data_IF_261760240898
#
_entry.id   IF_261760240898
#
_cell.length_a   1.000
_cell.length_b   1.000
_cell.length_c   1.000
_cell.angle_alpha   90.00
_cell.angle_beta   90.00
_cell.angle_gamma   90.00
#
_symmetry.space_group_name_H-M   'P 1'
#
loop_
_entity.id
_entity.type
_entity.pdbx_description
1 polymer ?
#
# COMPACT_ATOMS: atom_id res chain seq x y z
N UNK A 1 0.67 15.22 30.36
CA UNK A 1 0.37 14.05 30.45
C UNK A 1 -1.03 14.06 31.33
N UNK A 2 -2.42 13.39 30.57
CA UNK A 2 -4.24 12.92 31.84
C UNK A 2 -4.41 11.93 31.91
N UNK A 3 -4.19 11.10 32.67
CA UNK A 3 -4.24 9.52 32.91
C UNK A 3 -5.38 9.38 32.57
N UNK A 4 -6.33 10.68 33.50
CA UNK A 4 -7.91 10.23 33.49
C UNK A 4 -9.00 10.70 31.99
N UNK A 5 -8.01 11.15 31.04
CA UNK A 5 -8.63 11.22 29.93
C UNK A 5 -8.37 10.05 29.00
N UNK A 6 -9.01 9.73 27.66
CA UNK A 6 -9.28 9.18 26.44
C UNK A 6 -7.97 9.42 25.63
N UNK A 7 -7.19 8.38 25.45
CA UNK A 7 -5.97 9.14 23.98
C UNK A 7 -6.46 8.09 23.04
N UNK A 8 -5.86 8.94 22.00
CA UNK A 8 -5.78 8.52 20.73
C UNK A 8 -4.59 8.10 19.66
N UNK A 9 -3.92 7.07 19.86
CA UNK A 9 -2.72 7.07 18.72
C UNK A 9 -2.34 7.05 17.78
N UNK A 10 -2.02 7.42 16.70
CA UNK A 10 -1.73 6.79 15.34
C UNK A 10 -0.32 6.52 15.11
N UNK A 11 0.05 5.49 15.31
CA UNK A 11 0.92 4.96 15.01
C UNK A 11 1.94 4.66 13.32
N UNK A 12 1.96 5.28 12.84
CA UNK A 12 2.55 4.92 11.17
C UNK A 12 4.10 4.94 11.27
N UNK A 13 4.92 3.69 11.37
CA UNK A 13 6.58 3.46 11.06
C UNK A 13 6.70 3.52 9.79
N UNK A 14 7.38 4.09 9.22
CA UNK A 14 8.63 3.80 8.22
C UNK A 14 8.30 2.25 7.57
N UNK A 15 8.51 1.14 8.68
CA UNK A 15 8.25 -0.21 8.16
C UNK A 15 7.18 -0.71 7.62
N UNK A 16 6.90 -1.14 6.55
CA UNK A 16 8.02 -2.79 5.99
C UNK A 16 8.29 -1.61 4.70
N UNK A 17 8.48 -0.01 4.25
CA UNK A 17 8.86 0.29 3.13
C UNK A 17 10.19 0.58 2.95
N UNK A 18 10.87 0.57 1.93
CA UNK A 18 12.39 0.73 1.74
C UNK A 18 12.83 1.99 2.30
N UNK A 19 13.95 2.79 2.22
CA UNK A 19 15.47 1.32 2.34
C UNK A 19 14.74 0.45 3.56
N UNK A 20 14.94 -0.66 3.44
CA UNK A 20 14.75 -1.89 4.57
C UNK A 20 16.24 -1.66 5.10
N UNK A 21 16.28 -0.99 6.66
CA UNK A 21 17.47 -0.85 7.36
C UNK A 21 17.00 -1.88 8.75
N UNK A 22 17.56 -2.89 9.09
CA UNK A 22 17.73 -3.38 10.30
C UNK A 22 19.04 -4.52 10.63
N UNK A 23 18.83 -4.19 12.09
CA UNK A 23 20.51 -4.66 13.02
C UNK A 23 20.09 -6.14 12.17
N UNK A 24 21.84 -6.57 11.71
CA UNK A 24 22.38 -7.90 11.36
C UNK A 24 21.66 -9.34 12.08
N UNK A 25 21.75 -9.07 13.68
CA UNK A 25 20.49 -10.37 13.80
C UNK A 25 19.36 -10.65 13.64
N UNK A 26 18.63 -9.96 13.18
CA UNK A 26 17.07 -10.05 13.22
C UNK A 26 17.32 -10.66 10.90
N UNK A 27 18.04 -10.11 10.76
CA UNK A 27 18.14 -10.54 8.98
C UNK A 27 18.53 -11.99 9.22
N UNK A 28 19.77 -12.35 9.91
CA UNK A 28 20.56 -13.45 9.60
C UNK A 28 19.09 -14.73 10.65
N UNK A 29 18.08 -14.28 11.16
CA UNK A 29 17.13 -15.31 11.28
C UNK A 29 16.67 -16.07 10.46
N UNK A 30 16.92 -15.16 8.97
CA UNK A 30 16.34 -15.87 7.67
C UNK A 30 17.07 -16.13 7.01
N UNK A 31 18.23 -16.33 7.30
CA UNK A 31 19.27 -17.21 6.29
C UNK A 31 19.01 -18.19 6.13
N UNK A 32 18.87 -18.72 4.20
CA UNK A 32 18.59 -20.21 4.60
C UNK A 32 16.88 -20.58 4.46
N UNK A 33 16.00 -19.74 4.64
CA UNK A 33 14.77 -20.00 4.63
C UNK A 33 14.16 -19.51 3.21
N UNK A 34 14.16 -18.65 2.27
CA UNK A 34 14.35 -18.48 0.99
C UNK A 34 14.81 -19.31 -0.05
N UNK A 35 15.60 -20.21 0.00
CA UNK A 35 16.82 -21.07 -0.87
C UNK A 35 15.63 -21.15 -2.18
N UNK A 36 14.89 -21.86 -2.00
CA UNK A 36 13.83 -22.02 -3.31
C UNK A 36 13.02 -20.85 -4.05
N UNK A 37 13.31 -19.49 -3.43
CA UNK A 37 13.10 -18.72 -4.29
C UNK A 37 11.64 -18.08 -4.43
N UNK A 38 11.10 -17.23 -5.22
CA UNK A 38 9.42 -16.88 -4.91
C UNK A 38 9.03 -17.27 -5.66
N UNK A 39 8.58 -18.16 -6.41
CA UNK A 39 7.90 -19.14 -6.72
C UNK A 39 7.62 -20.16 -6.30
N UNK A 40 8.49 -21.08 -5.61
CA UNK A 40 7.98 -21.58 -4.41
C UNK A 40 7.42 -21.43 -2.89
N UNK A 41 8.24 -20.09 -2.97
CA UNK A 41 7.65 -19.40 -1.42
C UNK A 41 6.17 -19.16 -1.51
N UNK A 42 5.90 -18.65 -2.60
CA UNK A 42 3.89 -18.33 -3.16
C UNK A 42 3.14 -19.53 -2.88
N UNK A 43 3.83 -20.95 -3.42
CA UNK A 43 3.22 -21.74 -3.26
C UNK A 43 3.52 -22.24 -2.01
N UNK A 44 4.30 -22.28 -1.30
CA UNK A 44 4.17 -22.99 0.06
C UNK A 44 3.16 -21.30 0.94
N UNK A 45 3.59 -20.34 0.97
CA UNK A 45 2.20 -19.22 1.66
C UNK A 45 1.01 -20.22 1.35
N UNK A 46 0.55 -19.98 -0.19
CA UNK A 46 -0.70 -20.37 -0.25
C UNK A 46 -1.44 -21.48 0.29
N UNK A 47 -0.60 -22.97 0.43
CA UNK A 47 -1.13 -24.26 0.61
C UNK A 47 -1.09 -23.35 2.77
N UNK A 48 -0.23 -22.55 3.20
CA UNK A 48 -0.39 -22.31 4.40
C UNK A 48 -1.78 -21.63 4.51
N UNK A 49 -1.65 -20.78 3.81
CA UNK A 49 -3.18 -19.34 4.09
C UNK A 49 -4.81 -20.53 4.29
N UNK A 50 -4.46 -21.58 2.96
CA UNK A 50 -5.60 -22.47 2.93
C UNK A 50 -5.29 -23.79 4.31
N UNK A 51 -4.86 -23.95 4.86
CA UNK A 51 -4.73 -24.47 6.00
C UNK A 51 -4.65 -23.94 7.28
N UNK A 52 -4.74 -23.10 7.04
CA UNK A 52 -4.82 -21.62 8.00
C UNK A 52 -6.75 -21.28 8.11
N UNK A 53 -6.84 -21.23 7.02
CA UNK A 53 -8.62 -21.38 6.90
C UNK A 53 -8.50 -19.80 6.83
N UNK A 54 -7.15 -18.63 6.10
CA UNK A 54 -7.16 -17.35 6.03
C UNK A 54 -7.54 -17.00 4.78
N UNK A 55 -7.69 -17.90 4.12
CA UNK A 55 -8.43 -17.70 2.45
C UNK A 55 -9.37 -18.80 2.45
N UNK A 56 -10.39 -18.69 1.58
CA UNK A 56 -11.44 -19.88 1.26
C UNK A 56 -11.18 -20.85 0.64
N UNK A 57 -11.41 -21.84 0.94
CA UNK A 57 -11.49 -23.04 0.10
C UNK A 57 -11.78 -23.35 -1.07
N UNK A 58 -11.09 -23.80 -2.13
CA UNK A 58 -11.19 -23.54 -3.36
C UNK A 58 -9.92 -22.34 -4.08
N UNK A 59 -10.00 -20.77 -3.18
CA UNK A 59 -9.36 -20.34 -4.14
C UNK A 59 -8.06 -20.49 -4.61
N UNK A 60 -8.06 -20.05 -6.04
CA UNK A 60 -7.04 -20.45 -6.93
C UNK A 60 -5.67 -19.54 -6.84
N UNK A 61 -4.86 -19.87 -6.92
CA UNK A 61 -3.34 -19.14 -6.95
C UNK A 61 -3.17 -18.74 -8.46
N UNK A 62 -3.30 -17.46 -8.31
CA UNK A 62 -2.92 -16.37 -9.31
C UNK A 62 -1.64 -16.51 -10.16
N UNK A 63 -1.62 -16.81 -11.51
CA UNK A 63 -0.16 -16.67 -12.02
C UNK A 63 0.46 -15.67 -12.07
N UNK A 64 1.91 -15.51 -12.24
CA UNK A 64 3.21 -14.73 -12.13
C UNK A 64 2.56 -14.05 -13.44
N UNK A 65 2.63 -12.81 -13.81
CA UNK A 65 2.85 -11.68 -14.50
C UNK A 65 3.54 -12.29 -15.62
N UNK A 66 3.52 -12.76 -17.03
CA UNK A 66 4.65 -13.00 -18.29
C UNK A 66 5.95 -12.32 -18.08
N UNK A 67 5.45 -10.94 -17.53
CA UNK A 67 6.62 -9.56 -17.73
C UNK A 67 7.47 -9.87 -16.23
N UNK A 68 7.15 -10.92 -15.41
CA UNK A 68 8.04 -10.62 -14.46
C UNK A 68 9.07 -11.89 -14.39
N UNK A 69 9.93 -11.70 -14.03
CA UNK A 69 11.40 -12.96 -14.49
C UNK A 69 10.92 -14.03 -13.27
N UNK A 70 10.86 -15.18 -13.68
CA UNK A 70 11.02 -16.89 -12.93
C UNK A 70 12.22 -16.77 -11.93
N UNK A 71 11.89 -17.28 -10.77
CA UNK A 71 13.45 -17.30 -9.72
C UNK A 71 14.14 -18.42 -10.52
N UNK A 72 14.02 -19.28 -11.39
CA UNK A 72 15.06 -20.13 -12.50
C UNK A 72 15.44 -19.51 -13.56
N UNK A 73 15.11 -18.28 -13.94
CA UNK A 73 15.60 -17.58 -14.61
C UNK A 73 16.31 -16.94 -14.30
N UNK A 74 16.54 -16.29 -13.03
CA UNK A 74 17.80 -15.79 -12.24
C UNK A 74 19.08 -16.26 -12.53
N UNK A 75 19.94 -15.99 -12.85
CA UNK A 75 21.71 -15.98 -13.15
C UNK A 75 21.91 -16.59 -11.76
N UNK A 76 22.73 -17.36 -11.55
CA UNK A 76 23.22 -18.40 -10.35
C UNK A 76 23.85 -17.34 -9.52
N UNK A 77 25.05 -16.49 -10.03
CA UNK A 77 25.68 -15.78 -9.35
C UNK A 77 25.20 -14.59 -8.86
N UNK A 78 23.58 -14.41 -9.06
CA UNK A 78 22.87 -12.85 -8.38
C UNK A 78 21.90 -13.59 -7.46
N UNK A 79 21.77 -14.93 -7.82
CA UNK A 79 20.92 -15.37 -6.49
C UNK A 79 21.41 -15.20 -4.92
N UNK A 80 21.99 -15.26 -4.86
CA UNK A 80 22.63 -14.98 -3.34
C UNK A 80 22.32 -13.65 -2.51
N UNK A 81 22.48 -12.74 -3.94
CA UNK A 81 21.97 -11.11 -3.97
C UNK A 81 20.72 -11.33 -3.66
N UNK A 82 19.70 -11.95 -4.21
CA UNK A 82 18.66 -11.62 -4.28
C UNK A 82 17.40 -12.70 -2.78
N UNK A 83 18.50 -13.22 -2.26
CA UNK A 83 17.90 -13.80 -1.27
C UNK A 83 18.46 -12.88 0.60
N UNK A 84 19.69 -12.50 0.07
CA UNK A 84 19.85 -11.19 0.86
C UNK A 84 19.02 -10.50 1.47
N UNK A 85 18.31 -10.20 -0.35
CA UNK A 85 17.67 -8.56 -0.04
C UNK A 85 16.26 -9.41 0.97
N UNK A 86 15.39 -10.17 0.51
CA UNK A 86 14.45 -10.43 1.19
C UNK A 86 14.53 -11.19 2.79
N UNK A 87 15.83 -11.93 3.04
CA UNK A 87 16.38 -11.75 4.36
C UNK A 87 16.12 -10.66 5.14
N UNK A 88 16.58 -9.08 4.55
CA UNK A 88 16.84 -8.17 5.31
C UNK A 88 15.86 -7.45 5.51
N UNK A 89 14.50 -7.85 4.44
CA UNK A 89 13.19 -7.54 4.63
C UNK A 89 12.51 -8.55 5.59
N UNK A 90 12.44 -9.55 5.65
CA UNK A 90 11.96 -10.47 6.70
C UNK A 90 12.18 -10.06 7.98
N UNK A 91 13.70 -9.54 8.40
CA UNK A 91 14.10 -9.55 9.66
C UNK A 91 13.46 -8.13 9.82
N UNK A 92 13.07 -7.09 9.30
CA UNK A 92 12.69 -5.85 9.00
C UNK A 92 11.37 -6.12 9.69
N UNK A 93 10.57 -6.72 9.19
CA UNK A 93 8.80 -7.11 9.61
C UNK A 93 8.85 -7.91 10.63
N UNK A 94 9.40 -8.76 10.85
CA UNK A 94 9.93 -9.11 12.31
C UNK A 94 10.11 -7.95 13.59
N UNK A 95 10.71 -7.57 13.39
CA UNK A 95 11.02 -6.36 14.48
C UNK A 95 10.36 -5.31 14.18
N UNK A 96 9.33 -5.07 13.47
CA UNK A 96 8.64 -4.06 13.58
C UNK A 96 7.30 -4.23 14.48
N UNK A 97 6.64 -5.88 13.85
CA UNK A 97 5.88 -6.73 14.63
C UNK A 97 6.49 -6.95 16.23
N UNK A 98 7.43 -7.32 16.54
CA UNK A 98 7.96 -7.24 18.16
C UNK A 98 7.64 -5.81 18.63
N UNK A 99 8.16 -4.77 18.02
CA UNK A 99 7.87 -3.46 18.66
C UNK A 99 6.37 -3.07 18.63
N UNK A 100 5.78 -4.06 17.77
CA UNK A 100 4.09 -3.75 18.40
C UNK A 100 3.49 -4.06 19.68
N UNK A 101 4.34 -5.66 19.83
CA UNK A 101 4.30 -6.32 20.90
C UNK A 101 4.47 -5.67 22.15
N UNK A 102 5.66 -5.35 21.92
CA UNK A 102 6.07 -4.12 23.35
C UNK A 102 5.22 -3.02 23.63
N UNK A 103 4.03 -2.56 22.70
CA UNK A 103 3.58 -1.22 22.65
C UNK A 103 2.12 -1.90 23.35
N UNK A 104 1.95 -3.13 23.26
CA UNK A 104 0.75 -3.88 23.45
C UNK A 104 0.89 -3.97 25.04
N UNK A 105 1.49 -4.80 25.21
CA UNK A 105 2.59 -5.35 26.70
C UNK A 105 2.56 -4.09 27.32
N UNK A 106 3.28 -2.88 27.02
CA UNK A 106 3.40 -2.05 28.23
C UNK A 106 1.81 -1.20 28.20
N UNK A 107 0.72 -1.25 27.18
CA UNK A 107 -0.32 -0.61 27.86
C UNK A 107 -1.06 -1.41 28.41
N UNK A 108 -1.19 -3.26 28.03
CA UNK A 108 -1.59 -4.09 29.36
C UNK A 108 -0.85 -3.68 30.42
N UNK A 109 0.50 -3.89 30.95
CA UNK A 109 0.82 -3.21 31.97
C UNK A 109 0.99 -2.20 33.25
N UNK A 110 0.21 -0.85 31.99
CA UNK A 110 -0.53 0.20 32.45
C UNK A 110 -2.17 -0.30 33.06
N UNK A 111 -2.78 -1.30 32.49
CA UNK A 111 -4.13 -1.66 32.53
C UNK A 111 -5.17 -0.49 31.74
N UNK A 112 -4.56 -0.56 30.18
CA UNK A 112 -5.42 0.31 30.00
C UNK A 112 -5.84 -0.28 28.79
N UNK A 113 -5.36 -1.84 28.49
CA UNK A 113 -5.44 -2.82 27.10
C UNK A 113 -6.73 -3.40 26.85
N UNK A 114 -7.67 -3.43 27.74
CA UNK A 114 -8.85 -3.89 28.20
C UNK A 114 -10.06 -2.92 27.48
N UNK A 115 -10.22 -1.71 28.15
CA UNK A 115 -10.73 -1.22 26.77
C UNK A 115 -10.08 0.03 26.20
N UNK A 116 -9.16 -0.35 25.83
CA UNK A 116 -8.76 0.08 24.41
C UNK A 116 -8.61 -0.76 22.73
N UNK A 117 -9.37 -0.23 22.01
CA UNK A 117 -9.51 -0.74 20.59
C UNK A 117 -7.88 -0.43 19.89
N UNK A 118 -7.27 -1.85 19.40
CA UNK A 118 -6.13 -1.98 19.02
C UNK A 118 -6.42 -1.99 17.37
N UNK A 119 -6.37 -1.30 16.57
CA UNK A 119 -6.41 -1.51 15.19
C UNK A 119 -4.82 -2.10 14.41
N UNK A 120 -4.79 -3.41 13.77
CA UNK A 120 -3.63 -3.10 13.19
C UNK A 120 -3.88 -3.67 11.73
N UNK A 121 -3.31 -2.84 10.85
CA UNK A 121 -3.29 -3.04 9.30
C UNK A 121 -1.42 -2.96 8.96
N UNK A 122 -1.76 -4.19 8.20
CA UNK A 122 -0.23 -4.76 8.16
C UNK A 122 -0.19 -4.42 6.54
N UNK A 123 0.51 -3.29 6.21
CA UNK A 123 0.88 -2.61 5.01
C UNK A 123 -0.63 -1.04 4.69
N UNK A 124 -0.51 -0.50 4.10
CA UNK A 124 -1.16 0.68 3.40
C UNK A 124 -2.13 0.58 1.84
N UNK A 125 -1.04 -0.82 1.63
CA UNK A 125 -0.91 -0.93 0.26
C UNK A 125 -0.24 -2.37 -0.10
N UNK A 126 -0.10 -2.98 -1.17
CA UNK A 126 0.04 -4.31 -1.17
C UNK A 126 1.69 -4.28 -1.61
N UNK A 127 2.58 -5.11 -1.94
CA UNK A 127 3.61 -5.71 -1.72
C UNK A 127 4.54 -4.58 -2.86
N UNK A 128 5.49 -3.63 -2.42
CA UNK A 128 6.37 -3.08 -3.53
C UNK A 128 6.99 -3.93 -4.48
N UNK A 129 7.01 -3.46 -5.77
CA UNK A 129 7.95 -3.98 -6.53
C UNK A 129 8.98 -2.83 -6.76
N UNK A 130 8.96 -1.66 -6.23
CA UNK A 130 9.77 -0.58 -6.55
C UNK A 130 10.88 -1.27 -7.03
N UNK A 131 11.60 -1.76 -6.12
CA UNK A 131 12.74 -2.38 -6.49
C UNK A 131 13.52 -3.23 -7.48
N UNK A 132 12.17 -3.50 -8.21
CA UNK A 132 12.37 -4.07 -9.73
C UNK A 132 13.03 -5.19 -10.01
N UNK A 133 14.69 -4.98 -10.54
CA UNK A 133 15.50 -6.11 -10.60
C UNK A 133 16.08 -6.95 -9.13
N UNK A 134 15.74 -6.03 -8.01
CA UNK A 134 16.57 -5.95 -6.38
C UNK A 134 17.28 -4.58 -6.91
N UNK A 135 17.35 -3.87 -5.69
CA UNK A 135 18.22 -2.76 -5.56
C UNK A 135 19.11 -2.60 -4.20
N UNK A 136 20.07 -1.77 -4.36
CA UNK A 136 20.89 -1.06 -3.16
C UNK A 136 20.71 0.34 -3.04
N UNK A 137 19.81 0.79 -4.09
CA UNK A 137 19.98 2.17 -3.86
C UNK A 137 18.40 2.60 -4.24
N UNK A 138 17.52 3.54 -3.67
CA UNK A 138 16.05 3.54 -3.89
C UNK A 138 16.13 5.10 -4.59
N UNK A 139 17.00 5.80 -4.95
CA UNK A 139 17.20 6.97 -5.93
C UNK A 139 17.15 6.06 -7.21
N UNK A 140 18.28 5.33 -7.79
CA UNK A 140 18.51 4.67 -8.81
C UNK A 140 17.02 4.10 -8.90
N UNK A 141 16.76 3.47 -8.27
CA UNK A 141 14.98 2.18 -8.87
C UNK A 141 13.92 3.46 -9.46
N UNK A 142 13.80 4.35 -8.38
CA UNK A 142 12.90 5.10 -8.59
C UNK A 142 12.86 5.96 -9.32
N UNK A 143 14.34 6.09 -10.24
CA UNK A 143 14.39 7.21 -11.06
C UNK A 143 14.49 6.27 -12.30
N UNK A 144 14.66 4.96 -12.34
CA UNK A 144 14.97 4.30 -13.29
C UNK A 144 16.14 4.26 -14.17
N UNK A 145 16.87 4.79 -13.58
CA UNK A 145 18.69 4.74 -13.69
C UNK A 145 19.60 3.67 -14.30
N UNK A 146 19.63 3.40 -15.31
CA UNK A 146 20.03 1.71 -16.12
C UNK A 146 21.37 1.23 -14.71
N UNK A 147 21.33 -0.07 -14.22
CA UNK A 147 22.43 -0.33 -14.09
C UNK A 147 22.23 -2.12 -13.85
N UNK A 148 23.33 -2.99 -13.50
CA UNK A 148 23.14 -4.25 -13.73
C UNK A 148 23.36 -4.64 -11.97
N UNK A 149 22.64 -6.18 -11.70
CA UNK A 149 23.10 -6.54 -10.12
C UNK A 149 24.64 -6.64 -10.46
N UNK A 150 25.12 -7.13 -11.24
CA UNK A 150 26.70 -6.71 -11.03
C UNK A 150 27.41 -5.71 -10.51
N UNK A 151 27.14 -4.95 -11.31
CA UNK A 151 27.42 -2.95 -10.95
C UNK A 151 27.38 -2.82 -9.83
N UNK A 152 26.13 -3.59 -9.06
CA UNK A 152 25.35 -3.34 -7.93
C UNK A 152 26.62 -3.91 -7.12
N UNK A 153 26.81 -5.32 -7.10
CA UNK A 153 27.65 -6.17 -6.22
C UNK A 153 28.72 -5.78 -6.49
N UNK A 154 29.71 -4.87 -7.30
CA UNK A 154 30.77 -4.42 -7.47
C UNK A 154 30.93 -3.09 -6.35
N UNK A 155 29.70 -2.87 -6.43
CA UNK A 155 29.52 -1.70 -5.81
C UNK A 155 29.67 -1.76 -3.64
N UNK A 156 28.70 -3.01 -3.58
CA UNK A 156 28.78 -3.90 -2.33
C UNK A 156 30.14 -3.74 -1.96
N UNK A 157 31.01 -4.39 -2.97
CA UNK A 157 32.65 -5.27 -2.13
C UNK A 157 33.09 -3.88 -1.43
N UNK A 158 33.09 -2.79 -2.34
CA UNK A 158 33.54 -1.61 -1.36
C UNK A 158 33.43 -1.29 -0.20
N UNK A 159 32.15 -1.56 0.27
CA UNK A 159 31.70 -1.09 1.60
C UNK A 159 30.87 -2.17 2.31
N UNK A 160 31.54 -3.71 2.06
CA UNK A 160 31.57 -4.72 3.04
C UNK A 160 30.60 -5.88 2.46
N UNK A 161 30.57 -6.17 1.41
CA UNK A 161 29.85 -7.23 0.61
C UNK A 161 28.25 -7.34 0.71
N UNK A 162 27.83 -7.87 0.86
CA UNK A 162 26.53 -8.75 1.07
C UNK A 162 26.20 -8.04 2.75
N UNK A 163 26.99 -7.76 3.55
CA UNK A 163 26.94 -7.13 4.99
C UNK A 163 26.13 -5.92 4.62
N UNK A 164 26.78 -5.36 4.16
CA UNK A 164 26.25 -4.09 3.89
C UNK A 164 24.39 -3.75 3.49
N UNK A 165 23.81 -4.74 3.03
CA UNK A 165 22.84 -4.73 2.55
C UNK A 165 21.65 -4.88 4.55
N UNK A 166 20.83 -3.94 4.37
CA UNK A 166 20.28 -3.79 6.03
C UNK A 166 20.71 -2.70 6.80
N UNK A 167 22.00 -1.96 6.41
CA UNK A 167 22.60 -0.82 7.32
C UNK A 167 21.96 0.32 6.13
N UNK A 168 22.86 1.61 7.16
CA UNK A 168 22.66 2.91 6.71
C UNK A 168 23.84 3.03 5.31
N UNK A 169 24.67 2.29 5.29
CA UNK A 169 25.52 2.14 4.22
C UNK A 169 25.03 2.69 2.77
N UNK A 170 23.25 1.82 2.63
CA UNK A 170 22.59 1.62 1.45
C UNK A 170 21.52 1.87 1.67
N UNK A 171 20.41 2.34 0.63
CA UNK A 171 18.93 1.73 0.66
C UNK A 171 18.42 0.61 -0.32
N UNK A 172 18.63 -0.45 0.43
CA UNK A 172 18.02 -1.54 -0.25
C UNK A 172 16.44 -1.83 -0.46
N UNK A 173 16.14 -2.56 -1.45
CA UNK A 173 15.06 -3.02 -1.55
C UNK A 173 14.94 -4.29 -2.49
N UNK A 174 13.87 -5.53 -2.10
CA UNK A 174 13.91 -6.06 -2.70
C UNK A 174 13.37 -6.42 -4.10
N UNK A 175 13.74 -7.51 -4.89
CA UNK A 175 13.41 -8.01 -6.15
C UNK A 175 11.14 -8.18 -6.22
N UNK A 176 11.02 -7.69 -7.25
CA UNK A 176 9.87 -7.33 -7.38
C UNK A 176 9.12 -9.33 -7.59
N UNK A 177 9.60 -10.32 -7.79
CA UNK A 177 9.00 -11.23 -7.53
C UNK A 177 9.38 -11.99 -6.36
N UNK A 178 9.80 -10.70 -5.45
CA UNK A 178 9.06 -11.43 -3.81
C UNK A 178 8.55 -10.56 -3.80
N UNK A 179 8.11 -9.21 -3.98
CA UNK A 179 7.00 -8.46 -3.51
C UNK A 179 5.63 -9.40 -4.20
N UNK A 180 5.43 -9.96 -5.45
CA UNK A 180 4.64 -10.47 -6.14
C UNK A 180 3.93 -11.91 -5.19
N UNK A 181 5.64 -12.37 -4.67
CA UNK A 181 4.87 -13.76 -3.39
C UNK A 181 4.73 -13.16 -2.04
N UNK A 182 5.04 -12.30 -2.08
CA UNK A 182 4.18 -11.29 -0.55
C UNK A 182 2.66 -10.98 -0.93
N UNK A 183 2.22 -10.88 -2.21
CA UNK A 183 1.09 -10.80 -2.56
C UNK A 183 -0.45 -11.73 -2.31
N UNK A 184 0.71 -12.94 -2.38
CA UNK A 184 -0.42 -14.58 -2.19
C UNK A 184 -1.59 -14.43 -1.81
N UNK A 185 -2.62 -14.86 -2.26
CA UNK A 185 -2.87 -15.61 -3.31
C UNK A 185 -3.10 -14.37 -4.55
N UNK A 186 -2.90 -13.47 -4.66
CA UNK A 186 -3.72 -12.23 -5.25
C UNK A 186 -2.06 -11.92 -6.51
N UNK A 187 -2.83 -10.98 -7.74
CA UNK A 187 -2.09 -11.14 -9.09
C UNK A 187 -1.37 -9.58 -8.38
N UNK A 188 -0.52 -8.99 -9.09
CA UNK A 188 0.16 -7.43 -9.49
C UNK A 188 0.52 -7.44 -7.64
N UNK A 189 0.86 -6.23 -7.66
CA UNK A 189 1.58 -5.68 -6.50
C UNK A 189 1.25 -4.00 -6.17
N UNK A 190 1.39 -3.55 -5.55
CA UNK A 190 1.77 -1.82 -5.46
C UNK A 190 1.82 -1.05 -6.46
N UNK A 191 0.67 0.00 -6.31
CA UNK A 191 0.72 0.69 -7.52
C UNK A 191 -0.37 0.05 -8.24
N UNK A 192 -0.73 -0.84 -8.40
CA UNK A 192 -1.73 -2.20 -9.16
C UNK A 192 -3.09 -1.75 -8.34
N UNK A 193 -4.12 -0.99 -8.87
CA UNK A 193 -5.41 -0.79 -8.28
C UNK A 193 -6.36 -1.73 -8.68
N UNK A 194 -5.98 -1.90 -10.01
CA UNK A 194 -7.26 -2.69 -10.36
C UNK A 194 -6.89 -4.40 -9.82
N UNK A 195 -5.75 -4.92 -9.21
CA UNK A 195 -5.93 -6.27 -8.84
C UNK A 195 -5.73 -5.94 -7.25
N UNK A 196 -6.38 -7.23 -6.39
CA UNK A 196 -6.11 -7.09 -4.97
C UNK A 196 -4.41 -7.57 -4.24
N UNK A 197 -3.78 -7.94 -5.22
CA UNK A 197 -2.21 -7.86 -4.97
C UNK A 197 -1.76 -6.49 -4.45
N UNK A 198 -2.51 -5.18 -5.32
CA UNK A 198 -2.18 -3.72 -5.07
C UNK A 198 -2.34 -3.34 -3.90
N UNK A 199 -4.06 -4.07 -3.25
CA UNK A 199 -4.94 -3.05 -2.95
C UNK A 199 -5.06 -4.04 -1.11
N UNK A 200 -5.35 -4.98 -1.64
CA UNK A 200 -5.97 -5.66 -0.38
C UNK A 200 -5.07 -6.59 0.79
N UNK A 201 -4.85 -5.57 2.26
CA UNK A 201 -4.38 -5.64 2.75
C UNK A 201 -4.95 -6.21 4.34
N UNK A 202 -4.28 -7.36 5.18
CA UNK A 202 -4.79 -7.98 6.44
C UNK A 202 -5.17 -6.54 7.26
N UNK A 203 -6.09 -6.87 8.03
CA UNK A 203 -6.26 -6.15 9.37
C UNK A 203 -7.04 -6.66 10.33
N UNK A 204 -6.74 -6.83 11.68
CA UNK A 204 -6.97 -7.38 12.81
C UNK A 204 -7.44 -6.22 13.75
N UNK A 205 -8.08 -6.35 14.70
CA UNK A 205 -8.81 -5.83 15.67
C UNK A 205 -9.09 -6.89 17.09
N UNK A 206 -8.60 -5.99 17.83
CA UNK A 206 -8.25 -6.23 19.27
C UNK A 206 -9.16 -5.06 20.07
N UNK A 207 -10.46 -5.69 21.19
CA UNK A 207 -11.04 -4.50 22.11
C UNK A 207 -11.65 -5.72 22.86
N UNK A 208 -10.63 -6.59 24.17
CA UNK A 208 -10.90 -7.13 25.08
C UNK A 208 -12.48 -7.14 25.77
N UNK A 209 -12.60 -5.55 26.14
CA UNK A 209 -13.86 -5.18 26.69
C UNK A 209 -15.12 -4.91 26.01
N UNK A 210 -15.17 -5.55 24.62
CA UNK A 210 -16.05 -5.31 23.64
C UNK A 210 -16.40 -6.12 22.67
N UNK A 211 -14.83 -6.87 22.39
CA UNK A 211 -15.21 -7.56 21.40
C UNK A 211 -14.34 -9.23 22.15
N UNK A 212 -15.27 -10.17 21.71
CA UNK A 212 -14.97 -11.33 22.04
C UNK A 212 -13.95 -11.90 21.15
N UNK A 213 -12.63 -12.53 22.03
CA UNK A 213 -12.14 -13.61 21.13
C UNK A 213 -12.58 -14.72 20.39
N UNK A 214 -12.47 -14.36 18.81
CA UNK A 214 -12.98 -15.74 18.37
C UNK A 214 -11.87 -16.01 17.21
N UNK A 215 -11.61 -17.18 16.17
CA UNK A 215 -10.97 -17.51 14.97
C UNK A 215 -11.87 -17.32 13.79
N UNK A 216 -13.00 -16.72 13.61
CA UNK A 216 -13.70 -16.45 12.42
C UNK A 216 -13.21 -15.56 12.02
N UNK A 217 -12.94 -15.42 10.38
CA UNK A 217 -12.70 -14.19 9.26
C UNK A 217 -13.59 -13.41 8.92
N UNK A 218 -13.73 -12.23 9.02
CA UNK A 218 -14.53 -11.42 8.41
C UNK A 218 -14.45 -10.95 7.32
N UNK A 219 -15.62 -11.38 6.18
CA UNK A 219 -15.46 -11.42 4.73
C UNK A 219 -16.15 -10.37 3.89
N UNK A 220 -17.13 -9.30 4.91
CA UNK A 220 -17.55 -8.30 4.31
C UNK A 220 -16.42 -7.00 3.71
N UNK A 221 -16.33 -6.62 2.67
CA UNK A 221 -15.90 -5.85 1.87
C UNK A 221 -15.28 -4.57 2.52
N UNK A 222 -14.51 -4.01 3.11
CA UNK A 222 -14.18 -2.82 3.86
C UNK A 222 -13.11 -2.20 2.95
N UNK A 223 -12.76 -0.93 2.92
CA UNK A 223 -12.02 -0.01 2.77
C UNK A 223 -11.64 1.07 3.79
N UNK A 224 -10.32 1.40 3.69
CA UNK A 224 -9.14 2.22 4.43
C UNK A 224 -10.22 3.63 5.52
N UNK A 225 -11.06 4.00 4.27
CA UNK A 225 -12.12 4.85 4.41
C UNK A 225 -12.90 4.93 5.55
N UNK A 226 -13.61 3.70 5.60
CA UNK A 226 -14.33 2.92 6.53
C UNK A 226 -14.48 2.71 8.19
N UNK A 227 -12.63 3.01 8.31
CA UNK A 227 -12.01 3.18 9.79
C UNK A 227 -12.99 4.36 10.36
N UNK A 228 -12.78 5.54 9.61
CA UNK A 228 -12.69 6.93 10.94
C UNK A 228 -14.41 6.83 11.25
N UNK A 229 -15.46 6.65 10.39
CA UNK A 229 -16.86 6.21 10.28
C UNK A 229 -17.19 5.32 11.69
N UNK A 230 -16.73 4.30 11.67
CA UNK A 230 -16.50 3.13 12.53
C UNK A 230 -16.22 3.00 14.17
N UNK A 231 -14.93 4.36 14.06
CA UNK A 231 -14.52 5.28 15.28
C UNK A 231 -15.34 6.13 15.88
N UNK A 232 -15.99 6.59 15.22
CA UNK A 232 -16.93 8.08 15.54
C UNK A 232 -18.19 7.20 15.84
N UNK A 233 -18.60 5.86 15.24
CA UNK A 233 -19.86 5.25 15.70
C UNK A 233 -19.52 4.74 17.30
N UNK A 234 -18.31 4.57 17.47
CA UNK A 234 -18.73 3.49 18.50
C UNK A 234 -17.76 4.29 19.75
N UNK A 235 -17.63 5.23 19.75
CA UNK A 235 -17.43 6.62 20.81
C UNK A 235 -18.31 7.25 21.22
N UNK A 236 -19.63 7.28 19.84
CA UNK A 236 -20.55 7.93 19.66
C UNK A 236 -20.41 9.67 19.55
N UNK A 237 -19.76 9.83 18.21
CA UNK A 237 -19.00 10.99 18.43
C UNK A 237 -19.95 11.40 16.82
N UNK A 238 -20.64 12.63 16.64
CA UNK A 238 -21.25 13.03 15.35
C UNK A 238 -20.09 13.38 14.42
N UNK A 239 -20.61 13.16 12.89
CA UNK A 239 -19.22 13.87 12.22
C UNK A 239 -19.38 14.94 11.97
N UNK A 240 -18.04 16.15 12.23
CA UNK A 240 -18.77 17.22 12.69
C UNK A 240 -18.98 17.99 11.25
N UNK A 241 -19.93 18.87 10.74
CA UNK A 241 -20.20 19.66 9.99
C UNK A 241 -19.02 21.04 9.06
N UNK A 242 -18.87 21.49 10.57
CA UNK A 242 -17.55 22.18 10.15
C UNK A 242 -15.87 22.20 11.12
N UNK A 243 -15.54 22.07 10.78
CA UNK A 243 -13.70 22.21 11.38
C UNK A 243 -12.83 23.52 11.39
N UNK A 244 -12.69 24.31 12.38
CA UNK A 244 -11.84 25.46 12.17
C UNK A 244 -12.40 26.82 11.09
N UNK A 245 -14.04 26.69 10.92
CA UNK A 245 -14.65 27.09 10.13
C UNK A 245 -14.95 27.01 8.60
N UNK A 246 -14.25 25.40 8.24
CA UNK A 246 -14.66 25.36 6.84
C UNK A 246 -15.42 23.88 7.46
N UNK A 247 -16.67 24.09 6.33
CA UNK A 247 -17.75 23.05 5.87
C UNK A 247 -17.09 21.64 5.59
N UNK A 248 -17.58 20.40 5.97
CA UNK A 248 -16.83 19.14 5.38
C UNK A 248 -17.28 18.65 4.83
N UNK A 249 -16.76 18.15 3.75
CA UNK A 249 -17.38 17.30 3.12
C UNK A 249 -18.02 16.01 3.35
N UNK A 250 -18.89 14.93 3.01
CA UNK A 250 -19.66 13.67 3.57
C UNK A 250 -18.58 12.77 4.01
N UNK A 251 -18.56 11.95 4.39
CA UNK A 251 -17.81 10.38 4.56
C UNK A 251 -18.05 9.68 3.85
N UNK A 252 -17.18 9.52 2.75
CA UNK A 252 -17.40 8.11 1.86
C UNK A 252 -17.82 6.97 2.57
N UNK A 253 -17.15 6.68 3.74
CA UNK A 253 -16.70 5.13 4.67
C UNK A 253 -18.45 5.00 5.23
N UNK A 254 -18.02 3.31 5.23
CA UNK A 254 -19.44 3.10 6.30
C UNK A 254 -19.03 2.39 7.62
N UNK A 255 -19.24 2.84 8.37
CA UNK A 255 -19.16 2.15 9.75
C UNK A 255 -18.97 0.63 9.64
N UNK A 256 -18.50 -0.62 10.24
CA UNK A 256 -18.46 -1.49 10.06
C UNK A 256 -18.19 -2.58 11.58
N UNK A 257 -18.95 -1.40 12.76
CA UNK A 257 -18.85 -1.90 13.96
C UNK A 257 -19.96 -2.88 14.35
N UNK A 258 -20.91 -3.17 13.38
CA UNK A 258 -21.62 -4.54 13.32
C UNK A 258 -20.56 -5.76 13.36
N UNK A 259 -19.61 -5.63 12.79
CA UNK A 259 -18.88 -7.12 12.54
C UNK A 259 -18.07 -7.60 13.86
N UNK A 260 -18.20 -6.71 14.85
CA UNK A 260 -17.39 -6.41 16.30
C UNK A 260 -17.98 -8.36 16.76
N UNK A 261 -19.02 -8.22 16.87
CA UNK A 261 -20.10 -9.28 17.53
C UNK A 261 -21.00 -10.38 16.51
N UNK A 262 -20.52 -10.10 15.17
CA UNK A 262 -21.26 -10.88 14.47
C UNK A 262 -20.80 -10.67 13.01
N UNK A 263 -19.15 -12.16 13.23
CA UNK A 263 -18.99 -12.41 11.68
C UNK A 263 -19.98 -12.28 10.49
N UNK A 264 -20.90 -12.21 10.46
CA UNK A 264 -22.05 -12.80 9.45
C UNK A 264 -22.61 -11.43 8.91
N UNK A 265 -22.21 -10.16 9.92
CA UNK A 265 -23.23 -9.15 9.83
C UNK A 265 -23.20 -8.37 8.13
N UNK A 266 -24.00 -7.87 7.73
CA UNK A 266 -24.37 -7.57 6.15
C UNK A 266 -23.30 -6.48 6.19
N UNK A 267 -22.93 -6.77 4.71
CA UNK A 267 -21.67 -5.97 4.25
C UNK A 267 -22.33 -4.45 3.86
N UNK A 268 -22.61 -3.41 4.48
CA UNK A 268 -22.69 -2.30 4.66
C UNK A 268 -22.09 -1.20 3.23
N UNK A 269 -20.69 -1.64 3.32
CA UNK A 269 -19.99 -0.61 1.96
C UNK A 269 -20.41 -1.67 0.54
N UNK A 270 -21.20 -0.92 -0.44
CA UNK A 270 -21.97 -1.62 -1.50
C UNK A 270 -21.17 -1.15 -2.50
N UNK A 271 -20.06 0.45 -2.50
CA UNK A 271 -19.66 0.67 -3.98
C UNK A 271 -18.23 1.55 -3.24
N UNK A 272 -17.33 0.88 -3.71
CA UNK A 272 -16.07 1.29 -3.45
C UNK A 272 -14.83 1.70 -5.13
N UNK A 273 -14.98 2.72 -5.27
CA UNK A 273 -14.06 3.36 -6.36
C UNK A 273 -12.28 2.78 -6.21
N UNK A 274 -11.52 3.00 -7.24
CA UNK A 274 -9.96 3.08 -7.29
C UNK A 274 -9.50 3.73 -8.38
N UNK A 275 -8.56 4.55 -8.11
CA UNK A 275 -7.71 5.02 -9.47
C UNK A 275 -6.29 5.27 -8.32
N UNK A 276 -5.36 4.81 -9.23
CA UNK A 276 -3.69 4.89 -9.16
C UNK A 276 -2.86 5.12 -10.50
N UNK A 277 -2.82 6.07 -10.96
CA UNK A 277 -1.72 6.40 -11.65
C UNK A 277 -2.29 5.39 -12.62
N UNK A 278 -4.08 5.67 -12.89
CA UNK A 278 -4.54 5.08 -14.07
C UNK A 278 -5.19 3.50 -14.08
N UNK A 279 -4.34 2.58 -13.18
CA UNK A 279 -4.71 1.81 -13.16
C UNK A 279 -6.38 1.62 -11.95
N UNK A 280 -7.03 1.26 -12.32
CA UNK A 280 -8.19 1.96 -11.57
C UNK A 280 -9.20 0.21 -11.74
N UNK A 281 -10.43 0.86 -10.88
CA UNK A 281 -11.51 -0.22 -10.99
C UNK A 281 -12.58 0.23 -9.92
N UNK A 282 -14.02 -0.63 -10.41
CA UNK A 282 -15.18 -0.22 -9.23
C UNK A 282 -15.40 -1.74 -8.40
N UNK A 283 -15.67 -1.80 -7.63
CA UNK A 283 -16.16 -2.66 -6.36
C UNK A 283 -17.77 -2.15 -6.21
N UNK A 284 -18.83 -2.82 -6.34
CA UNK A 284 -20.12 -2.88 -6.35
C UNK A 284 -20.61 -4.39 -6.19
N UNK A 285 -21.53 -4.45 -4.68
CA UNK A 285 -22.40 -5.44 -4.06
C UNK A 285 -21.40 -7.22 -4.73
N UNK A 286 -19.98 -6.99 -4.49
CA UNK A 286 -19.84 -8.71 -4.70
C UNK A 286 -18.94 -8.42 -6.36
N UNK A 287 -19.23 -7.55 -6.98
CA UNK A 287 -18.92 -7.40 -8.44
C UNK A 287 -17.45 -6.36 -8.64
N UNK A 288 -16.21 -7.07 -9.11
CA UNK A 288 -15.29 -6.02 -9.50
C UNK A 288 -15.05 -5.39 -10.48
N UNK A 289 -14.98 -4.52 -11.05
CA UNK A 289 -14.37 -4.13 -12.68
C UNK A 289 -13.83 -3.56 -12.56
N UNK A 290 -12.34 -4.24 -13.56
CA UNK A 290 -11.09 -2.97 -13.37
C UNK A 290 -10.55 -3.15 -15.17
N UNK A 291 -9.60 -1.87 -14.85
CA UNK A 291 -8.24 -1.88 -15.81
C UNK A 291 -6.75 -2.04 -15.51
N UNK A 292 -6.02 -2.49 -15.97
CA UNK A 292 -5.27 -2.79 -15.49
C UNK A 292 -3.94 -1.52 -15.37
N UNK A 293 -4.42 -0.15 -16.46
CA UNK A 293 -3.74 0.87 -16.75
C UNK A 293 -2.27 0.78 -17.48
N UNK A 294 -1.53 2.26 -17.66
CA UNK A 294 -0.39 2.17 -18.25
C UNK A 294 1.05 1.20 -17.67
N UNK A 295 0.91 1.58 -16.58
CA UNK A 295 2.42 1.14 -15.65
C UNK A 295 2.70 0.00 -15.27
N UNK A 296 3.43 -1.12 -15.11
CA UNK A 296 4.12 -2.34 -14.94
C UNK A 296 5.20 -1.80 -13.93
N UNK A 297 4.92 -1.90 -12.28
CA UNK A 297 5.89 -1.35 -10.99
C UNK A 297 7.24 -1.95 -11.37
N UNK A 298 6.74 -3.39 -11.57
CA UNK A 298 8.07 -3.90 -11.64
C UNK A 298 8.88 -4.31 -12.71
N UNK A 299 8.83 -3.37 -13.96
CA UNK A 299 9.32 -2.50 -15.14
C UNK A 299 10.17 -1.76 -14.93
N UNK A 300 11.25 -2.10 -15.72
CA UNK A 300 12.36 -1.09 -15.13
C UNK A 300 12.49 -0.43 -16.64
N UNK A 301 12.19 1.09 -16.75
CA UNK A 301 12.32 1.70 -18.07
C UNK A 301 11.51 1.67 -19.32
N UNK A 302 9.80 1.10 -18.43
CA UNK A 302 8.39 0.94 -19.60
C UNK A 302 8.78 1.86 -20.48
N UNK A 303 8.71 1.63 -21.87
CA UNK A 303 8.05 2.28 -23.43
C UNK A 303 6.91 2.27 -23.47
N UNK A 304 6.42 3.39 -24.36
CA UNK A 304 5.15 3.79 -24.40
C UNK A 304 3.96 4.13 -23.59
N UNK A 305 4.79 4.70 -22.59
CA UNK A 305 3.58 5.33 -22.05
C UNK A 305 3.16 6.84 -22.16
N UNK A 306 3.79 7.27 -22.64
CA UNK A 306 3.66 8.65 -23.40
C UNK A 306 2.29 8.53 -24.55
N UNK A 307 1.89 7.48 -25.04
CA UNK A 307 0.67 7.28 -26.14
C UNK A 307 -0.19 6.17 -25.60
N UNK A 308 -0.31 6.35 -24.00
CA UNK A 308 -1.20 5.80 -23.54
C UNK A 308 -2.85 6.85 -23.27
N UNK A 309 -3.61 5.77 -23.53
CA UNK A 309 -4.86 6.61 -23.91
C UNK A 309 -6.12 5.50 -22.73
N UNK A 310 -6.45 6.30 -21.89
CA UNK A 310 -7.58 5.60 -20.94
C UNK A 310 -9.00 5.31 -21.40
N UNK A 311 -9.41 5.94 -22.50
CA UNK A 311 -10.28 5.00 -23.29
C UNK A 311 -10.25 4.02 -24.39
N UNK A 312 -9.17 3.57 -24.93
CA UNK A 312 -8.73 2.19 -25.21
C UNK A 312 -8.09 0.97 -24.35
N UNK A 313 -8.30 1.42 -22.81
CA UNK A 313 -8.30 0.12 -21.63
C UNK A 313 -8.90 -1.40 -21.71
N UNK A 314 -7.82 -1.79 -21.87
CA UNK A 314 -9.33 -3.29 -21.83
C UNK A 314 -9.64 -3.43 -20.26
N UNK A 315 -11.23 -3.38 -20.51
CA UNK A 315 -11.40 -3.82 -18.84
C UNK A 315 -11.93 -5.58 -18.34
N UNK A 316 -11.18 -5.97 -17.48
CA UNK A 316 -11.63 -7.22 -17.00
C UNK A 316 -12.94 -6.75 -15.66
N UNK A 317 -13.58 -8.06 -15.71
CA UNK A 317 -14.78 -8.35 -15.04
C UNK A 317 -14.72 -9.58 -13.92
N UNK A 318 -14.87 -9.57 -12.65
CA UNK A 318 -14.71 -10.54 -11.46
C UNK A 318 -15.70 -10.42 -10.55
N UNK A 319 -16.54 -11.78 -10.20
CA UNK A 319 -17.41 -12.13 -9.49
C UNK A 319 -16.74 -12.70 -8.53
N UNK A 320 -16.40 -11.67 -7.02
CA UNK A 320 -15.62 -11.51 -5.91
C UNK A 320 -16.70 -13.17 -4.95
N UNK A 321 -17.91 -13.17 -4.91
CA UNK A 321 -17.94 -13.85 -4.20
C UNK A 321 -17.95 -15.24 -4.79
N UNK A 322 -17.41 -16.04 -5.63
CA UNK A 322 -17.20 -16.73 -6.51
C UNK A 322 -15.42 -17.26 -6.26
N UNK A 323 -14.67 -15.49 -6.82
CA UNK A 323 -13.94 -15.86 -7.10
C UNK A 323 -12.96 -14.40 -6.20
N UNK A 324 -12.09 -15.16 -5.07
CA UNK A 324 -11.53 -14.65 -4.11
C UNK A 324 -10.56 -13.98 -4.75
N UNK A 325 -9.38 -14.73 -5.39
CA UNK A 325 -8.54 -14.52 -5.91
C UNK A 325 -8.22 -13.42 -7.39
N UNK A 326 -9.20 -12.95 -7.79
CA UNK A 326 -9.51 -12.46 -9.44
C UNK A 326 -8.54 -13.31 -10.52
N UNK A 327 -9.00 -14.78 -10.36
CA UNK A 327 -8.31 -15.51 -11.17
C UNK A 327 -8.92 -15.40 -12.32
N UNK A 328 -10.12 -15.86 -13.03
CA UNK A 328 -11.18 -15.67 -13.50
C UNK A 328 -12.20 -14.24 -14.10
N UNK A 329 -11.47 -13.81 -15.22
CA UNK A 329 -12.10 -12.69 -16.27
C UNK A 329 -13.38 -13.18 -16.66
N UNK A 330 -14.44 -12.64 -16.37
CA UNK A 330 -16.12 -12.33 -16.97
C UNK A 330 -15.96 -11.63 -17.76
N UNK A 331 -15.77 -11.05 -18.32
CA UNK A 331 -16.05 -9.84 -19.17
C UNK A 331 -17.07 -10.15 -20.27
N UNK A 332 -16.27 -11.21 -20.77
CA UNK A 332 -16.68 -11.62 -22.29
C UNK A 332 -18.22 -12.80 -22.02
N UNK A 333 -18.24 -13.04 -20.87
CA UNK A 333 -19.24 -13.85 -20.51
C UNK A 333 -20.75 -12.77 -19.60
N UNK A 334 -20.04 -11.81 -19.39
CA UNK A 334 -21.33 -10.81 -18.94
C UNK A 334 -20.98 -9.31 -19.58
N UNK A 335 -21.14 -8.77 -20.76
CA UNK A 335 -20.28 -7.55 -20.91
C UNK A 335 -21.45 -6.69 -20.68
N UNK A 336 -23.01 -7.04 -20.31
CA UNK A 336 -23.99 -6.14 -19.54
C UNK A 336 -23.41 -5.42 -18.21
N UNK A 337 -23.20 -6.30 -17.60
CA UNK A 337 -22.71 -6.36 -16.55
C UNK A 337 -21.49 -5.38 -16.11
N UNK A 338 -20.36 -5.46 -17.22
CA UNK A 338 -18.73 -4.74 -17.29
C UNK A 338 -19.50 -3.75 -17.28
N UNK A 339 -20.39 -3.34 -18.48
CA UNK A 339 -20.66 -2.07 -19.02
C UNK A 339 -21.36 -1.49 -17.56
N UNK A 340 -22.51 -1.41 -17.47
CA UNK A 340 -23.02 -0.93 -15.85
C UNK A 340 -21.83 -0.62 -15.02
N UNK A 341 -21.36 -1.62 -14.51
CA UNK A 341 -20.00 -1.40 -13.81
C UNK A 341 -18.95 -0.07 -14.26
N UNK A 342 -18.58 -0.01 -15.85
CA UNK A 342 -17.96 1.27 -16.12
C UNK A 342 -18.40 2.42 -15.81
N UNK A 343 -20.00 2.38 -16.29
CA UNK A 343 -20.71 3.51 -16.31
C UNK A 343 -20.74 4.29 -14.98
N UNK A 344 -20.74 3.09 -13.77
CA UNK A 344 -20.75 3.42 -12.37
C UNK A 344 -19.06 4.23 -12.21
N UNK A 345 -18.60 3.31 -12.08
CA UNK A 345 -16.88 3.60 -12.07
C UNK A 345 -16.94 5.23 -12.57
N UNK A 346 -16.93 5.86 -14.30
CA UNK A 346 -17.24 7.20 -14.30
C UNK A 346 -17.67 8.15 -13.49
N UNK A 347 -18.76 8.03 -12.71
CA UNK A 347 -19.99 8.46 -12.58
C UNK A 347 -18.94 8.68 -10.54
N UNK A 348 -18.61 7.97 -10.06
CA UNK A 348 -18.25 7.50 -9.17
C UNK A 348 -16.46 8.79 -9.20
N UNK A 349 -16.25 8.49 -10.67
CA UNK A 349 -14.96 9.28 -10.50
C UNK A 349 -15.30 10.54 -11.22
N UNK A 350 -16.37 10.81 -11.41
CA UNK A 350 -16.87 12.37 -11.39
C UNK A 350 -17.13 13.14 -9.61
N UNK A 351 -17.79 12.15 -9.33
CA UNK A 351 -18.28 12.67 -7.94
C UNK A 351 -16.91 13.06 -7.01
N UNK A 352 -15.73 11.83 -7.70
CA UNK A 352 -14.93 12.27 -6.47
C UNK A 352 -13.43 13.05 -7.11
N UNK A 353 -13.90 13.94 -8.03
CA UNK A 353 -13.19 14.67 -8.62
C UNK A 353 -11.64 14.10 -9.44
N UNK A 354 -11.90 13.04 -9.47
CA UNK A 354 -10.81 12.25 -10.43
C UNK A 354 -10.35 12.36 -11.94
N UNK A 355 -10.79 13.04 -12.49
CA UNK A 355 -10.64 13.60 -13.73
C UNK A 355 -9.96 14.94 -13.76
N UNK A 356 -8.86 14.88 -14.87
CA UNK A 356 -8.55 13.71 -16.32
C UNK A 356 -7.67 12.44 -15.81
N UNK A 357 -8.59 11.09 -15.74
CA UNK A 357 -7.95 9.83 -15.35
C UNK A 357 -6.91 9.45 -15.85
N UNK A 358 -6.08 9.67 -14.78
CA UNK A 358 -4.43 9.17 -15.04
C UNK A 358 -3.82 9.88 -15.17
N UNK A 359 -4.25 11.45 -14.32
CA UNK A 359 -3.38 12.77 -14.02
C UNK A 359 -2.03 12.66 -13.80
N UNK A 360 -1.89 11.56 -13.00
CA UNK A 360 -0.38 11.49 -12.43
C UNK A 360 0.52 10.67 -13.16
N UNK A 361 0.18 9.83 -14.16
CA UNK A 361 0.85 9.45 -14.87
C UNK A 361 1.23 10.60 -16.03
N UNK A 362 -0.28 11.51 -16.64
CA UNK A 362 0.02 12.51 -17.51
C UNK A 362 1.15 13.37 -16.85
N UNK A 363 0.85 14.04 -16.02
CA UNK A 363 2.22 15.05 -15.25
C UNK A 363 3.81 14.56 -15.27
N UNK A 364 3.13 13.14 -14.96
CA UNK A 364 5.22 12.68 -15.06
C UNK A 364 5.67 12.56 -16.34
N UNK A 365 5.01 12.31 -17.13
CA UNK A 365 5.21 12.39 -19.08
C UNK A 365 5.56 13.69 -19.33
N UNK A 366 4.48 14.87 -18.97
CA UNK A 366 4.21 16.08 -19.70
C UNK A 366 4.79 17.19 -18.46
N UNK A 367 5.98 17.44 -18.11
CA UNK A 367 6.23 17.96 -16.79
C UNK A 367 5.99 19.51 -16.94
N UNK A 368 6.17 19.88 -18.22
CA UNK A 368 5.05 21.30 -18.84
C UNK A 368 4.06 21.75 -18.43
N UNK A 369 3.25 20.80 -18.22
CA UNK A 369 1.97 21.12 -17.92
C UNK A 369 1.86 20.87 -16.17
N UNK A 370 2.82 20.30 -15.74
CA UNK A 370 2.75 21.11 -14.14
C UNK A 370 2.21 22.43 -14.01
N UNK A 371 1.42 22.80 -13.49
CA UNK A 371 0.53 24.39 -13.02
C UNK A 371 2.09 24.30 -12.06
N UNK A 372 2.93 25.68 -12.09
CA UNK A 372 3.49 26.61 -11.57
C UNK A 372 3.05 27.23 -10.54
N UNK A 373 3.20 27.55 -9.64
CA UNK A 373 3.05 28.60 -8.79
C UNK A 373 3.32 30.11 -9.53
N UNK A 374 2.15 30.72 -9.50
CA UNK A 374 2.53 32.28 -10.74
C UNK A 374 3.18 33.14 -9.07
N UNK A 375 2.83 32.34 -8.09
CA UNK A 375 3.76 33.48 -7.11
C UNK A 375 5.32 33.58 -7.13
N UNK A 376 5.46 34.85 -6.93
CA UNK A 376 6.56 35.06 -6.52
C UNK A 376 6.95 35.56 -5.17
N UNK A 377 5.99 35.70 -4.18
CA UNK A 377 6.15 36.23 -3.10
C UNK A 377 5.27 35.14 -1.71
N UNK A 378 5.66 35.00 -0.62
CA UNK A 378 4.79 34.14 -0.15
C UNK A 378 4.85 34.68 1.52
N UNK A 379 3.83 34.68 1.85
CA UNK A 379 3.63 35.73 3.79
C UNK A 379 3.31 34.35 4.57
N UNK A 380 3.82 33.87 5.07
CA UNK A 380 3.37 33.31 6.39
C UNK A 380 3.10 33.66 7.77
N UNK A 381 1.92 33.43 8.38
CA UNK A 381 2.34 33.55 9.56
C UNK A 381 1.81 32.42 10.45
N UNK A 382 1.64 32.42 11.94
CA UNK A 382 1.52 31.50 12.76
C UNK A 382 -0.09 30.47 12.42
N UNK A 383 -0.23 31.01 11.52
CA UNK A 383 -1.76 29.80 11.52
C UNK A 383 -1.49 28.73 10.12
N UNK A 384 -0.21 29.50 9.30
CA UNK A 384 0.20 28.58 8.28
C UNK A 384 0.25 27.54 8.58
N UNK A 385 0.03 26.49 8.10
CA UNK A 385 -0.14 24.73 8.88
C UNK A 385 0.57 24.37 7.71
N UNK A 386 0.34 24.09 6.67
CA UNK A 386 0.33 23.63 5.60
C UNK A 386 0.16 24.01 4.33
N UNK A 387 0.83 23.59 3.01
CA UNK A 387 0.59 24.08 1.57
C UNK A 387 0.66 22.99 0.68
N UNK A 388 0.34 22.73 -0.07
CA UNK A 388 0.19 22.15 -1.07
C UNK A 388 1.58 22.35 -1.89
N UNK A 389 2.60 21.53 -2.01
CA UNK A 389 3.24 21.62 -2.98
C UNK A 389 3.52 22.47 -4.03
N UNK A 390 2.70 22.37 -5.42
CA UNK A 390 2.87 23.45 -6.18
C UNK A 390 2.32 24.58 -5.60
N UNK A 391 1.42 25.47 -4.97
CA UNK A 391 1.57 26.57 -4.13
C UNK A 391 2.67 27.04 -3.39
N UNK A 392 3.28 26.05 -2.93
CA UNK A 392 4.50 26.41 -1.99
C UNK A 392 6.10 26.96 -2.89
N UNK A 393 6.68 27.92 -2.24
CA UNK A 393 7.67 28.22 -2.64
C UNK A 393 8.94 26.84 -3.26
N UNK A 394 9.29 27.34 -3.85
CA UNK A 394 10.30 26.47 -4.46
C UNK A 394 11.69 26.46 -4.12
N UNK A 395 11.71 26.74 -2.28
CA UNK A 395 13.29 26.59 -1.99
C UNK A 395 13.82 26.02 -2.50
N UNK A 396 15.47 26.16 -2.11
CA UNK A 396 16.62 25.00 -3.04
C UNK A 396 16.27 24.99 -4.97
N UNK A 397 15.67 25.51 -5.59
CA UNK A 397 15.23 25.29 -6.71
C UNK A 397 15.45 26.56 -7.36
N UNK A 398 15.20 27.54 -6.93
CA UNK A 398 15.62 28.94 -7.21
C UNK A 398 16.24 29.79 -6.37
N UNK A 399 17.11 31.09 -6.18
CA UNK A 399 17.39 31.77 -5.91
C UNK A 399 15.98 32.56 -4.84
N UNK A 400 16.22 32.81 -3.54
CA UNK A 400 15.28 33.24 -2.70
C UNK A 400 15.84 34.12 -1.28
N UNK A 401 15.00 34.77 -0.98
CA UNK A 401 15.47 35.61 0.14
C UNK A 401 14.01 35.06 0.89
N UNK A 402 14.59 35.48 2.31
CA UNK A 402 13.66 34.73 3.30
C UNK A 402 13.56 35.83 4.38
N UNK A 403 12.62 36.61 4.54
CA UNK A 403 12.38 37.82 5.65
C UNK A 403 11.67 37.23 6.91
N UNK A 404 12.10 36.93 8.06
CA UNK A 404 11.14 36.99 9.33
C UNK A 404 10.84 38.25 10.43
N UNK A 405 9.97 38.62 10.18
CA UNK A 405 9.69 39.38 11.34
C UNK A 405 9.24 38.61 12.45
N UNK A 406 10.17 38.79 13.62
CA UNK A 406 9.77 38.61 14.99
C UNK A 406 9.79 39.24 16.07
N UNK A 407 8.55 38.87 16.71
CA UNK A 407 7.73 39.79 18.00
C UNK A 407 8.43 38.52 19.52
N UNK A 408 9.16 38.94 20.03
CA UNK A 408 9.94 38.80 21.10
C UNK A 408 9.07 39.11 22.54
N UNK A 409 8.06 38.30 22.85
CA UNK A 409 6.92 39.19 24.26
C UNK A 409 8.01 38.56 25.25
N UNK A 410 8.24 39.48 26.43
CA UNK A 410 8.95 39.58 27.59
C UNK A 410 8.45 38.39 28.43
#
# INVERSE_FOLDING_TARGET
>A
YSPDKPFFMYWAPGAAHGPHHIFKEWSEKYKDKFDGGWDEYRARVFQRQLAMGIIPEGTELTERDSTMVAWDDIPEDEKEFQLRLLDVFAGFVEHTYVQVGKLIDGMDAMGYKDNTIVIYIFGDNGSSAEGQNGSISELLAQNQIPNTISQQMAALDKIGGLDALGTNKVENMYHSGWAWAGSTPFRSTKLVAAHFGGTRNPMVISWPKRIKPDKEIRSQFLHVNDIVPTLYDIIGIQHPEIVNGFEQDQMDGKSFAQTFTNPNAENLKKTQFFDNNGSRGVYHEGWFASTFGPLRPWVSAQKGLEDWNSNEDVWQLYDLKNDFSQAHDLSAEYPEKLAELKELFLNEAKENKDFPIGAGIWLRLHPEDVITSPYTEWTFNQTTTRMPEFAAPGLGKKSNTVVIDLEVKE
#
